data_IF_850160232798
#
_entry.id   IF_850160232798
#
_cell.length_a   1.000
_cell.length_b   1.000
_cell.length_c   1.000
_cell.angle_alpha   90.00
_cell.angle_beta   90.00
_cell.angle_gamma   90.00
#
_symmetry.space_group_name_H-M   'P 1'
#
loop_
_entity.id
_entity.type
_entity.pdbx_description
1 polymer ?
#
# COMPACT_ATOMS: atom_id res chain seq x y z
N UNK A 1 24.17 18.12 11.52
CA UNK A 1 24.73 16.65 11.27
C UNK A 1 24.35 15.86 10.47
N UNK A 2 25.38 15.22 10.14
CA UNK A 2 25.67 13.98 9.61
C UNK A 2 25.05 12.92 9.44
N UNK A 3 23.78 12.24 8.49
CA UNK A 3 23.14 11.21 9.28
C UNK A 3 23.03 10.76 8.17
N UNK A 4 23.32 9.05 8.97
CA UNK A 4 23.52 8.40 7.82
C UNK A 4 22.37 7.59 7.13
N UNK A 5 21.00 8.31 7.93
CA UNK A 5 19.66 7.96 7.58
C UNK A 5 18.68 8.76 7.56
N UNK A 6 17.51 9.08 7.45
CA UNK A 6 16.74 9.90 7.25
C UNK A 6 15.00 9.10 7.39
N UNK A 7 14.46 9.25 7.86
CA UNK A 7 13.30 8.58 8.08
C UNK A 7 12.29 9.90 8.05
N UNK A 8 11.43 9.62 7.06
CA UNK A 8 10.26 10.50 6.76
C UNK A 8 8.82 9.70 6.42
N UNK A 9 8.28 9.72 7.80
CA UNK A 9 7.01 9.62 7.73
C UNK A 9 6.08 10.43 7.22
N UNK A 10 5.67 10.63 6.27
CA UNK A 10 4.97 12.15 5.91
C UNK A 10 4.32 11.66 4.06
N UNK A 11 3.37 12.63 4.12
CA UNK A 11 2.52 11.90 3.05
C UNK A 11 3.49 12.52 1.43
N UNK A 12 2.96 12.34 0.57
CA UNK A 12 3.70 12.54 -0.88
C UNK A 12 3.98 13.69 -1.35
N UNK A 13 3.05 14.60 -0.72
CA UNK A 13 2.75 16.21 -1.11
C UNK A 13 3.77 16.72 -0.31
N UNK A 14 4.46 16.25 0.68
CA UNK A 14 5.86 16.61 1.51
C UNK A 14 6.39 16.13 1.11
N UNK A 15 6.32 14.85 0.72
CA UNK A 15 7.34 14.12 -0.18
C UNK A 15 8.74 15.00 -1.04
N UNK A 16 7.71 14.77 -2.08
CA UNK A 16 7.93 15.97 -3.25
C UNK A 16 8.39 17.09 -3.08
N UNK A 17 8.15 17.87 -1.81
CA UNK A 17 8.81 18.65 -1.39
C UNK A 17 10.08 19.05 -0.94
N UNK A 18 10.36 17.91 0.29
CA UNK A 18 11.67 17.50 0.64
C UNK A 18 13.24 16.53 -0.28
N UNK A 19 12.36 16.12 -0.95
CA UNK A 19 13.77 14.86 -1.93
C UNK A 19 14.32 15.92 -2.85
N UNK A 20 14.10 16.54 -3.16
CA UNK A 20 14.65 17.79 -3.89
C UNK A 20 15.32 18.62 -3.07
N UNK A 21 15.06 18.68 -1.96
CA UNK A 21 16.09 19.72 -1.18
C UNK A 21 16.98 18.99 -0.19
N UNK A 22 16.95 17.67 -0.13
CA UNK A 22 17.88 16.60 0.15
C UNK A 22 19.04 16.76 -0.99
N UNK A 23 18.70 16.15 -2.24
CA UNK A 23 19.65 16.15 -3.38
C UNK A 23 20.28 17.51 -3.37
N UNK A 24 19.59 18.05 -3.16
CA UNK A 24 20.11 19.93 -3.95
C UNK A 24 21.01 20.43 -2.49
N UNK A 25 20.84 19.69 -1.25
CA UNK A 25 22.35 20.38 -0.35
C UNK A 25 22.75 19.41 -0.28
N UNK A 26 23.03 18.09 -1.21
CA UNK A 26 24.10 17.21 -1.21
C UNK A 26 24.21 16.51 0.42
N UNK A 27 22.92 15.94 0.93
CA UNK A 27 22.87 15.36 1.85
C UNK A 27 22.62 13.53 1.54
N UNK A 28 24.10 12.94 2.21
CA UNK A 28 24.32 11.91 1.61
C UNK A 28 23.58 11.04 2.85
N UNK A 29 22.48 10.79 2.82
CA UNK A 29 21.82 9.61 3.44
C UNK A 29 20.65 8.74 2.90
N UNK A 30 20.88 7.55 3.74
CA UNK A 30 19.63 6.87 3.58
C UNK A 30 18.21 7.09 3.26
N UNK A 31 17.32 7.47 2.63
CA UNK A 31 15.96 7.84 2.62
C UNK A 31 15.03 6.63 2.72
N UNK A 32 14.56 6.80 4.03
CA UNK A 32 12.92 5.46 4.29
C UNK A 32 12.05 6.23 4.51
N UNK A 33 11.12 5.73 4.23
CA UNK A 33 9.54 6.20 4.47
C UNK A 33 8.17 5.09 4.94
N UNK A 34 7.49 5.17 5.00
CA UNK A 34 6.23 4.85 4.93
C UNK A 34 4.98 4.29 3.61
N UNK A 35 4.55 3.68 3.47
CA UNK A 35 3.16 3.47 2.94
C UNK A 35 2.43 4.13 1.97
N UNK A 36 2.69 5.02 2.36
CA UNK A 36 1.81 6.43 2.05
C UNK A 36 2.57 6.86 0.19
N UNK A 37 3.94 6.24 0.17
CA UNK A 37 5.01 6.48 -0.81
C UNK A 37 4.81 5.89 -2.08
N UNK A 38 4.34 4.82 -1.72
CA UNK A 38 3.34 3.98 -3.18
C UNK A 38 2.76 4.78 -3.95
N UNK A 39 2.97 5.49 -5.13
CA UNK A 39 2.28 6.24 -5.92
C UNK A 39 3.55 6.84 -6.95
N UNK A 40 3.57 6.24 -8.33
CA UNK A 40 3.55 6.23 -9.51
C UNK A 40 4.23 8.00 -9.67
N UNK A 41 3.09 9.08 -9.19
CA UNK A 41 3.43 10.45 -9.25
C UNK A 41 4.61 10.86 -8.14
N UNK A 42 5.01 10.29 -6.98
CA UNK A 42 6.54 10.57 -6.55
C UNK A 42 8.10 10.21 -7.29
N UNK A 43 7.53 9.06 -7.84
CA UNK A 43 8.50 8.62 -8.80
C UNK A 43 9.83 9.58 -9.81
N UNK A 44 10.51 10.11 -9.15
CA UNK A 44 11.86 10.80 -9.90
C UNK A 44 12.97 10.61 -9.61
N UNK A 45 14.04 12.01 -10.07
CA UNK A 45 15.56 11.22 -9.99
C UNK A 45 15.86 11.57 -8.37
N UNK A 46 14.98 12.73 -7.76
CA UNK A 46 15.57 12.91 -5.94
C UNK A 46 14.88 11.57 -5.32
N UNK A 47 14.36 10.35 -5.70
CA UNK A 47 13.82 9.77 -4.86
C UNK A 47 14.83 8.39 -5.48
N UNK A 48 15.16 8.50 -6.41
CA UNK A 48 16.15 7.27 -6.37
C UNK A 48 17.42 6.75 -5.17
N UNK A 49 16.87 5.27 -4.79
CA UNK A 49 17.67 4.94 -3.71
C UNK A 49 17.08 5.02 -2.85
N UNK A 50 15.84 5.84 -2.43
CA UNK A 50 14.89 5.85 -1.37
C UNK A 50 14.08 4.52 -0.79
N UNK A 51 14.04 3.98 -0.30
CA UNK A 51 12.84 2.91 0.30
C UNK A 51 11.88 2.98 1.09
N UNK A 52 11.06 2.01 1.22
CA UNK A 52 9.47 2.52 1.87
C UNK A 52 9.05 1.34 1.82
N UNK A 53 8.36 1.11 3.40
CA UNK A 53 7.13 -0.05 3.52
C UNK A 53 5.71 0.18 2.92
N UNK A 54 5.49 -1.21 2.46
CA UNK A 54 3.97 -1.33 1.87
C UNK A 54 3.38 -2.30 2.59
N UNK A 55 2.18 -2.59 1.71
CA UNK A 55 1.45 -4.07 2.50
C UNK A 55 1.47 -4.93 1.28
N UNK A 56 1.93 -4.84 0.56
CA UNK A 56 1.65 -5.08 -0.57
C UNK A 56 2.20 -4.86 -1.94
N UNK A 57 2.21 -6.67 -2.45
CA UNK A 57 3.32 -6.30 -4.06
C UNK A 57 2.30 -6.79 -5.01
N UNK A 58 2.29 -6.44 -6.38
CA UNK A 58 1.14 -6.80 -7.36
C UNK A 58 1.82 -8.12 -8.21
N UNK A 59 3.43 -8.19 -7.77
CA UNK A 59 4.33 -9.45 -8.26
C UNK A 59 4.37 -10.42 -7.14
N UNK A 60 3.26 -10.60 -6.03
CA UNK A 60 3.06 -11.31 -5.11
C UNK A 60 2.62 -12.02 -5.55
N UNK A 61 2.81 -13.41 -6.12
CA UNK A 61 1.98 -14.87 -6.43
C UNK A 61 1.41 -15.88 -5.34
N UNK A 62 2.39 -15.46 -4.11
CA UNK A 62 2.06 -16.42 -3.28
C UNK A 62 0.41 -16.53 -2.69
N UNK A 63 -0.02 -15.48 -2.86
CA UNK A 63 -1.85 -15.33 -2.33
C UNK A 63 -2.65 -15.53 -3.87
N UNK A 64 -3.41 -16.08 -4.01
CA UNK A 64 -4.32 -16.64 -5.02
C UNK A 64 -5.31 -15.55 -5.37
N UNK A 65 -5.54 -15.21 -4.09
CA UNK A 65 -6.84 -13.44 -3.73
C UNK A 65 -6.28 -12.46 -4.42
N UNK A 66 -4.88 -11.96 -4.14
CA UNK A 66 -3.87 -11.51 -4.84
C UNK A 66 -3.89 -10.94 -6.52
N UNK A 67 -3.77 -12.58 -6.50
CA UNK A 67 -3.78 -13.02 -8.38
C UNK A 67 -4.75 -12.31 -8.96
N UNK A 68 -5.97 -13.13 -8.40
CA UNK A 68 -7.15 -12.57 -9.30
C UNK A 68 -7.43 -10.97 -9.13
N UNK A 69 -7.55 -10.53 -7.70
CA UNK A 69 -7.23 -8.83 -7.63
C UNK A 69 -6.64 -8.36 -8.74
N UNK A 70 -5.33 -8.41 -8.45
CA UNK A 70 -4.86 -7.75 -10.04
C UNK A 70 -4.91 -8.16 -10.72
N UNK A 71 -5.26 -8.96 -11.54
CA UNK A 71 -5.97 -9.67 -13.12
C UNK A 71 -6.59 -8.06 -13.19
N UNK A 72 -7.69 -8.81 -12.38
CA UNK A 72 -9.15 -8.11 -12.79
C UNK A 72 -9.55 -6.49 -12.73
N UNK A 73 -8.29 -6.13 -11.52
CA UNK A 73 -8.10 -4.51 -11.19
C UNK A 73 -7.19 -3.88 -12.88
N UNK A 74 -6.16 -4.80 -13.35
CA UNK A 74 -5.56 -4.44 -14.46
C UNK A 74 -6.45 -4.51 -15.69
N UNK A 75 -7.31 -5.16 -15.94
CA UNK A 75 -8.40 -5.08 -17.12
C UNK A 75 -9.34 -3.63 -17.02
N UNK A 76 -9.71 -3.66 -15.63
CA UNK A 76 -10.64 -2.28 -15.24
C UNK A 76 -9.81 -1.17 -15.79
N UNK A 77 -8.69 -0.92 -15.45
CA UNK A 77 -7.69 0.15 -15.61
C UNK A 77 -7.44 0.19 -16.91
N UNK A 78 -7.29 -0.82 -17.65
CA UNK A 78 -6.62 -0.79 -19.38
C UNK A 78 -8.29 -0.65 -20.12
N UNK A 79 -9.45 -1.13 -19.11
CA UNK A 79 -10.69 -0.26 -20.16
C UNK A 79 -11.14 0.77 -20.88
N UNK A 80 -10.10 1.78 -20.06
CA UNK A 80 -10.33 3.07 -20.32
C UNK A 80 -9.06 4.58 -20.12
N UNK A 81 -8.65 4.86 -21.37
CA UNK A 81 -7.80 5.94 -21.01
C UNK A 81 -7.83 6.77 -19.70
N UNK A 82 -9.38 7.03 -19.29
CA UNK A 82 -9.61 7.66 -18.14
C UNK A 82 -9.53 7.21 -16.89
N UNK A 83 -9.13 6.02 -16.64
CA UNK A 83 -8.98 4.70 -15.64
C UNK A 83 -7.42 4.80 -15.69
N UNK A 84 -7.28 4.66 -16.71
CA UNK A 84 -5.64 4.57 -16.44
C UNK A 84 -4.66 6.13 -16.15
N UNK A 85 -5.67 7.40 -16.53
CA UNK A 85 -5.27 8.77 -16.34
C UNK A 85 -5.20 8.70 -15.14
N UNK A 86 -6.31 8.83 -14.40
CA UNK A 86 -7.00 8.50 -12.86
C UNK A 86 -5.88 7.50 -11.95
N UNK A 87 -5.00 6.59 -12.77
CA UNK A 87 -3.89 5.53 -11.65
C UNK A 87 -2.55 6.06 -12.44
N UNK A 88 -2.42 7.78 -12.45
CA UNK A 88 -1.02 7.95 -12.55
C UNK A 88 -0.19 7.91 -14.00
N UNK A 89 -1.59 7.66 -14.75
CA UNK A 89 -0.55 6.86 -16.70
C UNK A 89 -0.36 5.37 -16.32
N UNK A 90 -0.82 4.86 -15.86
CA UNK A 90 0.45 3.19 -15.46
C UNK A 90 -0.93 2.30 -14.89
N UNK A 91 -1.28 1.01 -15.26
CA UNK A 91 -1.14 -0.23 -14.79
C UNK A 91 -1.16 -0.60 -13.54
N UNK A 92 -0.34 -0.25 -12.84
CA UNK A 92 0.42 -0.40 -11.91
C UNK A 92 -0.35 -0.56 -10.56
N UNK A 93 -0.51 -1.42 -10.03
CA UNK A 93 -1.51 -1.97 -8.88
C UNK A 93 -0.92 -1.20 -7.09
N UNK A 94 -1.23 -0.07 -7.16
CA UNK A 94 -0.75 0.07 -5.42
C UNK A 94 -1.51 -0.40 -4.68
N UNK A 95 -1.04 -0.57 -3.56
CA UNK A 95 -1.44 -1.13 -2.04
C UNK A 95 -2.11 -0.36 -1.99
N UNK A 96 -2.57 0.81 -1.95
CA UNK A 96 -3.78 2.03 -1.22
C UNK A 96 -5.02 0.80 -2.16
N UNK A 97 -5.04 0.45 -3.74
CA UNK A 97 -5.88 -0.17 -3.75
C UNK A 97 -6.65 -1.59 -3.28
N UNK A 98 -5.23 -2.04 -3.37
CA UNK A 98 -5.19 -3.51 -2.37
C UNK A 98 -6.17 -3.29 -1.02
N UNK A 99 -5.89 -2.16 -0.22
CA UNK A 99 -5.96 -2.54 1.14
C UNK A 99 -7.56 -1.90 0.95
N UNK A 100 -7.99 -0.99 -0.15
CA UNK A 100 -9.33 -0.51 -0.20
C UNK A 100 -10.29 -1.41 -0.28
N UNK A 101 -10.03 -2.72 -1.15
CA UNK A 101 -10.21 -3.57 -1.50
C UNK A 101 -11.10 -4.40 -0.66
N UNK A 102 -9.62 -4.96 0.67
CA UNK A 102 -9.48 -5.54 1.73
C UNK A 102 -10.80 -4.75 2.81
N UNK A 103 -10.46 -3.57 2.67
CA UNK A 103 -11.60 -2.50 3.92
C UNK A 103 -13.03 -2.40 3.41
N UNK A 104 -13.25 -2.83 2.06
CA UNK A 104 -14.97 -2.72 1.90
C UNK A 104 -15.35 -4.56 1.71
N UNK A 105 -13.93 -5.31 1.65
CA UNK A 105 -14.48 -7.10 1.79
C UNK A 105 -14.85 -6.86 3.93
N UNK A 106 -14.19 -6.41 4.21
CA UNK A 106 -14.25 -6.22 5.75
C UNK A 106 -15.24 -5.84 5.77
N UNK A 107 -15.78 -4.73 5.68
CA UNK A 107 -17.62 -3.95 5.63
C UNK A 107 -18.21 -5.19 5.33
N UNK A 108 -18.41 -5.57 4.24
CA UNK A 108 -19.21 -6.57 3.40
C UNK A 108 -19.44 -7.44 4.40
N UNK A 109 -18.28 -8.55 5.19
CA UNK A 109 -18.62 -9.48 5.71
C UNK A 109 -19.33 -9.03 6.97
N UNK A 110 -18.81 -8.29 7.54
CA UNK A 110 -19.31 -7.94 8.58
C UNK A 110 -20.92 -7.33 8.65
N UNK A 111 -21.48 -6.96 7.41
CA UNK A 111 -22.76 -6.83 7.48
C UNK A 111 -23.62 -8.15 7.14
N UNK A 112 -22.99 -8.54 6.42
CA UNK A 112 -23.96 -10.32 5.89
C UNK A 112 -23.62 -11.27 7.00
N UNK A 113 -22.80 -10.65 8.25
CA UNK A 113 -23.14 -11.69 9.22
C UNK A 113 -24.33 -11.33 10.16
N UNK A 114 -24.83 -10.22 9.68
CA UNK A 114 -26.14 -9.37 10.61
C UNK A 114 -27.73 -9.86 9.87
N UNK A 115 -28.72 -10.19 10.73
CA UNK A 115 -29.38 -9.88 10.67
C UNK A 115 -29.90 -8.90 9.91
N UNK A 116 -31.00 -8.37 9.13
CA UNK A 116 -31.33 -7.29 8.13
C UNK A 116 -32.02 -6.20 9.50
N UNK A 117 -32.82 -6.96 10.30
CA UNK A 117 -33.54 -5.91 11.28
C UNK A 117 -32.72 -5.33 12.63
N UNK A 118 -31.48 -5.99 12.36
CA UNK A 118 -30.35 -5.31 13.76
C UNK A 118 -29.43 -4.77 12.75
N UNK A 119 -28.95 -4.00 11.45
CA UNK A 119 -28.00 -3.57 10.84
C UNK A 119 -27.84 -2.04 11.41
N UNK A 120 -26.96 -1.75 12.41
CA UNK A 120 -26.61 -0.60 12.75
C UNK A 120 -24.74 -0.21 12.90
N UNK A 121 -24.81 1.11 13.27
CA UNK A 121 -23.20 1.19 13.19
C UNK A 121 -22.73 0.57 14.61
N UNK A 122 -23.17 0.24 15.75
CA UNK A 122 -22.85 -0.69 16.85
C UNK A 122 -22.40 -2.28 16.30
N UNK A 123 -23.68 -2.67 15.94
CA UNK A 123 -23.42 -4.12 15.57
C UNK A 123 -22.57 -4.46 13.97
N UNK A 124 -22.41 -3.13 13.72
CA UNK A 124 -21.90 -3.26 12.22
C UNK A 124 -20.12 -2.98 13.11
N UNK A 125 -19.94 -2.53 13.88
CA UNK A 125 -18.51 -2.30 14.68
C UNK A 125 -17.95 -3.41 15.55
N UNK A 126 -19.24 -4.51 16.12
CA UNK A 126 -19.01 -5.34 16.43
C UNK A 126 -18.61 -6.70 16.23
N UNK A 127 -19.43 -6.36 15.19
CA UNK A 127 -19.28 -7.99 13.65
C UNK A 127 -17.91 -7.51 13.28
N UNK A 128 -17.59 -6.37 12.80
CA UNK A 128 -16.02 -6.16 12.86
C UNK A 128 -14.70 -7.09 13.55
N UNK A 129 -14.80 -7.34 14.74
CA UNK A 129 -14.05 -7.48 15.61
C UNK A 129 -13.99 -8.84 15.59
N UNK A 130 -15.17 -10.14 14.86
CA UNK A 130 -15.35 -11.27 14.44
C UNK A 130 -14.70 -11.22 13.02
N UNK A 131 -14.45 -11.15 12.04
CA UNK A 131 -14.19 -10.62 10.90
C UNK A 131 -12.95 -11.53 10.85
N UNK A 132 -12.76 -12.37 9.60
CA UNK A 132 -11.50 -13.46 9.54
C UNK A 132 -11.69 -13.98 8.13
N UNK A 133 -11.09 -13.37 6.95
CA UNK A 133 -10.98 -13.97 5.52
C UNK A 133 -9.71 -13.81 4.69
N UNK A 134 -9.89 -14.62 4.34
CA UNK A 134 -8.54 -14.32 3.19
C UNK A 134 -8.40 -12.90 2.57
N UNK A 135 -7.87 -11.99 2.50
CA UNK A 135 -8.21 -10.44 1.41
C UNK A 135 -6.90 -10.88 0.37
N UNK A 136 -6.55 -9.72 0.01
CA UNK A 136 -5.68 -9.37 -1.15
C UNK A 136 -4.47 -8.95 -0.51
N UNK A 137 -4.31 -8.25 0.59
CA UNK A 137 -3.56 -8.01 1.41
C UNK A 137 -2.93 -8.77 2.59
N UNK A 138 -3.36 -10.38 2.52
CA UNK A 138 -3.26 -11.41 3.78
C UNK A 138 -4.39 -11.48 4.00
N UNK A 139 -4.35 -12.55 5.22
CA UNK A 139 -5.49 -12.74 6.18
C UNK A 139 -5.88 -11.31 6.82
N UNK A 140 -7.24 -10.96 6.90
CA UNK A 140 -8.04 -9.94 7.67
C UNK A 140 -8.37 -9.99 8.48
N UNK A 141 -8.30 -9.41 10.01
CA UNK A 141 -8.70 -9.83 11.24
C UNK A 141 -8.16 -8.23 11.90
N UNK A 142 -9.02 -7.55 12.93
CA UNK A 142 -9.01 -7.07 13.99
C UNK A 142 -8.09 -7.19 14.64
N UNK A 143 -7.31 -6.50 16.03
CA UNK A 143 -7.31 -6.87 17.16
C UNK A 143 -8.53 -6.02 18.39
N UNK A 144 -8.30 -6.21 19.82
CA UNK A 144 -9.37 -5.17 20.37
C UNK A 144 -8.92 -3.82 20.48
N UNK A 145 -8.21 -3.16 19.51
CA UNK A 145 -7.98 -1.82 19.53
C UNK A 145 -8.73 -1.20 18.17
N UNK A 146 -8.83 -2.58 17.44
CA UNK A 146 -9.55 -2.21 15.86
C UNK A 146 -8.77 -1.88 15.15
N UNK A 147 -7.74 -2.34 15.11
CA UNK A 147 -6.04 -2.38 14.24
C UNK A 147 -6.65 -3.62 13.27
N UNK A 148 -5.85 -3.84 11.99
CA UNK A 148 -5.76 -4.94 11.58
C UNK A 148 -4.44 -5.43 12.15
N UNK A 149 -4.60 -6.79 11.67
CA UNK A 149 -3.42 -7.90 12.19
C UNK A 149 -2.38 -7.53 11.17
N UNK A 150 -1.29 -7.21 10.84
CA UNK A 150 -0.17 -6.87 9.96
C UNK A 150 0.94 -7.72 10.23
N UNK A 151 1.25 -9.05 9.83
CA UNK A 151 2.62 -9.41 10.22
C UNK A 151 3.71 -9.18 9.29
N UNK A 152 3.54 -8.96 8.03
CA UNK A 152 4.36 -8.68 6.99
C UNK A 152 4.03 -7.30 6.41
N UNK A 153 5.36 -6.57 5.95
CA UNK A 153 5.74 -5.53 4.90
C UNK A 153 6.97 -6.01 4.11
N UNK A 154 6.45 -5.19 2.99
CA UNK A 154 6.81 -5.40 1.96
C UNK A 154 7.66 -4.10 1.60
N UNK A 155 9.18 -4.39 1.11
CA UNK A 155 10.23 -3.46 1.17
C UNK A 155 10.43 -3.01 -0.44
N UNK A 156 9.71 -1.72 -0.63
CA UNK A 156 10.60 -1.47 -2.38
C UNK A 156 11.32 -0.26 -2.42
N UNK A 157 11.76 -0.12 -3.36
CA UNK A 157 12.58 1.46 -3.65
C UNK A 157 12.29 1.87 -4.99
N UNK A 158 12.63 2.86 -5.13
CA UNK A 158 13.01 3.90 -6.30
C UNK A 158 14.29 3.24 -6.89
N UNK A 159 14.37 2.65 -8.37
CA UNK A 159 16.01 2.98 -8.99
C UNK A 159 15.55 4.16 -10.64
N UNK A 160 16.75 3.61 -11.43
CA UNK A 160 16.61 4.34 -12.46
C UNK A 160 15.74 3.55 -13.52
N UNK A 161 15.59 2.53 -13.20
CA UNK A 161 14.62 1.33 -13.93
C UNK A 161 13.19 1.99 -13.78
N UNK A 162 12.96 2.45 -12.43
CA UNK A 162 11.67 3.10 -11.85
C UNK A 162 11.04 4.71 -12.67
N UNK A 163 12.62 4.98 -12.70
CA UNK A 163 11.96 6.38 -13.97
C UNK A 163 11.39 6.11 -15.00
N UNK A 164 11.43 4.76 -15.84
CA UNK A 164 11.35 4.18 -17.15
C UNK A 164 9.69 3.77 -17.04
N UNK A 165 9.37 2.75 -16.04
CA UNK A 165 8.86 1.83 -15.94
C UNK A 165 7.41 2.71 -15.26
N UNK A 166 7.91 3.66 -14.47
CA UNK A 166 6.39 4.04 -13.40
C UNK A 166 6.57 3.41 -12.34
N UNK A 167 6.98 2.64 -11.77
CA UNK A 167 6.94 0.90 -10.88
C UNK A 167 8.49 1.10 -9.95
N UNK A 168 7.48 0.92 -8.56
CA UNK A 168 8.80 0.74 -7.94
C UNK A 168 9.63 -0.67 -7.80
N UNK A 169 10.56 -0.73 -7.24
CA UNK A 169 11.12 -2.35 -7.31
C UNK A 169 10.95 -2.70 -5.77
N UNK A 170 10.76 -4.42 -5.68
CA UNK A 170 10.52 -4.72 -4.68
C UNK A 170 12.26 -5.08 -3.95
N UNK A 171 12.35 -5.18 -2.86
CA UNK A 171 13.53 -5.05 -2.46
C UNK A 171 13.62 -6.50 -1.29
N UNK A 172 12.60 -6.66 -0.26
CA UNK A 172 12.35 -7.69 0.93
C UNK A 172 11.36 -7.64 0.77
N UNK A 173 10.66 -9.21 1.21
CA UNK A 173 10.00 -9.18 2.37
C UNK A 173 9.93 -8.92 3.83
N UNK A 174 9.53 -8.52 5.06
CA UNK A 174 10.01 -8.24 6.25
C UNK A 174 8.70 -8.35 6.80
N UNK A 175 8.75 -9.73 7.65
CA UNK A 175 8.29 -10.01 9.01
C UNK A 175 8.12 -9.27 10.30
N UNK A 176 6.80 -8.70 10.51
CA UNK A 176 7.25 -8.07 11.85
C UNK A 176 6.53 -8.86 13.57
N UNK A 177 7.11 -9.37 14.33
CA UNK A 177 6.88 -10.17 15.23
C UNK A 177 5.32 -9.14 15.64
N UNK A 178 4.42 -9.39 15.95
CA UNK A 178 3.25 -8.64 16.75
C UNK A 178 3.73 -9.07 18.40
N UNK A 179 4.15 -7.73 18.88
CA UNK A 179 4.46 -7.51 20.60
C UNK A 179 2.95 -7.86 21.26
#
# INVERSE_FOLDING_TARGET
>A
ADPDCIFIPSSIATATLILPQITANGIDAQVLAGDTWENAAIISKDMVGAAFSTFFDENDESNPVAVEFVKGFKEYLNSSKQNLTWNSGTDTVAAVSALGYDAYMAMYNAIAALDGDTVNSVAIRDALYNVNFDGVTGNITFNDTGDANKDTAYIKTCTDKSLKSKSFEFLKTQTVEAK
#
